data_IF_831666061658
#
_entry.id   IF_831666061658
#
_cell.length_a   1.000
_cell.length_b   1.000
_cell.length_c   1.000
_cell.angle_alpha   90.00
_cell.angle_beta   90.00
_cell.angle_gamma   90.00
#
_symmetry.space_group_name_H-M   'P 1'
#
loop_
_entity.id
_entity.type
_entity.pdbx_description
1 polymer ?
#
# COMPACT_ATOMS: atom_id res chain seq x y z
N UNK A 1 -13.70 5.54 -13.79
CA UNK A 1 -12.46 6.16 -13.91
C UNK A 1 -11.45 5.10 -13.57
N UNK A 2 -10.72 4.34 -13.91
CA UNK A 2 -9.62 3.47 -13.37
C UNK A 2 -9.12 3.94 -12.60
N UNK A 3 -8.65 3.89 -11.36
CA UNK A 3 -7.42 4.68 -10.94
C UNK A 3 -6.41 4.36 -11.73
N UNK A 4 -5.31 5.38 -11.09
CA UNK A 4 -3.95 5.14 -11.79
C UNK A 4 -3.31 3.87 -11.92
N UNK A 5 -2.63 2.83 -12.14
CA UNK A 5 -2.11 1.98 -11.73
C UNK A 5 -0.64 2.26 -10.86
N UNK A 6 -0.39 1.89 -9.87
CA UNK A 6 0.62 2.40 -8.56
C UNK A 6 1.83 1.75 -9.69
N UNK A 7 2.64 2.94 -9.37
CA UNK A 7 3.78 2.39 -10.65
C UNK A 7 5.43 1.67 -9.72
N UNK A 8 4.82 0.54 -8.98
CA UNK A 8 5.82 -0.26 -8.10
C UNK A 8 7.10 -0.57 -8.84
N UNK A 9 7.80 -0.84 -9.92
CA UNK A 9 8.76 -0.56 -10.38
C UNK A 9 9.65 0.68 -10.36
N UNK A 10 8.80 1.51 -10.21
CA UNK A 10 9.42 2.43 -10.54
C UNK A 10 9.90 3.07 -8.45
N UNK A 11 8.82 2.68 -7.58
CA UNK A 11 8.91 2.97 -6.24
C UNK A 11 10.04 2.20 -5.90
N UNK A 12 9.98 1.13 -6.33
CA UNK A 12 11.39 0.34 -6.18
C UNK A 12 12.68 0.58 -6.28
N UNK A 13 12.94 0.98 -7.62
CA UNK A 13 14.29 1.85 -7.87
C UNK A 13 14.16 2.91 -7.15
N UNK A 14 13.42 3.92 -7.03
CA UNK A 14 13.48 5.14 -6.48
C UNK A 14 13.98 4.39 -4.73
N UNK A 15 13.35 3.80 -4.44
CA UNK A 15 14.33 3.25 -2.83
C UNK A 15 15.39 2.84 -2.60
N UNK A 16 15.65 1.53 -2.91
CA UNK A 16 16.54 0.22 -3.31
C UNK A 16 17.91 0.88 -4.34
N UNK A 17 17.53 1.86 -5.71
CA UNK A 17 18.92 1.52 -6.37
C UNK A 17 18.97 3.19 -5.98
N UNK A 18 18.12 4.07 -5.77
CA UNK A 18 17.87 5.53 -5.53
C UNK A 18 18.81 6.31 -3.97
N UNK A 19 17.85 5.52 -3.07
CA UNK A 19 17.91 5.77 -1.51
C UNK A 19 19.27 4.90 -1.38
N UNK A 20 19.32 3.66 -1.85
CA UNK A 20 20.20 2.78 -1.38
C UNK A 20 19.74 2.03 0.00
N UNK A 21 18.48 1.94 -0.13
CA UNK A 21 18.10 0.96 1.33
C UNK A 21 18.16 -0.12 0.68
N UNK A 22 18.22 -1.16 1.95
CA UNK A 22 18.24 -2.31 2.02
C UNK A 22 16.56 -2.46 1.88
N UNK A 23 16.36 -3.89 1.19
CA UNK A 23 14.84 -4.18 1.17
C UNK A 23 14.21 -4.88 2.52
N UNK A 24 15.08 -4.34 3.77
CA UNK A 24 14.27 -4.66 5.21
C UNK A 24 14.05 -3.02 5.44
N UNK A 25 15.37 -2.70 5.11
CA UNK A 25 14.85 -0.80 5.61
C UNK A 25 13.33 -0.39 4.65
N UNK A 26 13.57 -0.35 3.84
CA UNK A 26 12.45 -0.43 2.75
C UNK A 26 11.52 -0.45 3.00
N UNK A 27 11.20 -1.80 3.43
CA UNK A 27 9.81 -2.79 4.05
C UNK A 27 9.60 -1.76 5.47
N UNK A 28 10.47 -1.74 6.24
CA UNK A 28 10.06 -0.96 7.84
C UNK A 28 9.57 0.36 7.82
N UNK A 29 9.71 0.90 6.56
CA UNK A 29 9.80 2.73 6.44
C UNK A 29 8.06 2.57 6.14
N UNK A 30 7.28 3.59 6.53
CA UNK A 30 6.18 3.88 6.84
C UNK A 30 6.26 4.97 5.13
N UNK A 31 4.71 5.04 4.49
CA UNK A 31 4.75 5.24 3.21
C UNK A 31 5.23 6.76 2.84
N UNK A 32 5.03 7.69 4.09
CA UNK A 32 5.42 9.04 4.45
C UNK A 32 6.92 8.86 4.52
N UNK A 33 7.73 8.19 5.75
CA UNK A 33 9.06 8.33 5.50
C UNK A 33 9.80 8.42 4.35
N UNK A 34 9.22 7.06 3.65
CA UNK A 34 10.05 6.87 2.42
C UNK A 34 9.42 7.98 1.25
N UNK A 35 8.29 8.22 1.30
CA UNK A 35 8.35 9.70 0.46
C UNK A 35 9.05 11.08 0.88
N UNK A 36 9.09 11.54 1.94
CA UNK A 36 9.96 12.44 2.51
C UNK A 36 11.61 12.57 1.93
N UNK A 37 11.82 11.10 2.10
CA UNK A 37 13.34 10.53 1.84
C UNK A 37 13.05 11.02 0.41
N UNK A 38 12.44 11.09 -0.52
CA UNK A 38 12.49 11.05 -1.84
C UNK A 38 12.28 12.35 -2.52
N UNK A 39 12.53 13.39 -1.18
CA UNK A 39 12.42 14.71 -1.55
C UNK A 39 11.19 15.17 -1.89
N UNK A 40 9.86 14.30 -1.96
CA UNK A 40 8.66 14.60 -2.24
C UNK A 40 8.01 15.05 -0.57
N UNK A 41 7.88 16.42 -0.31
CA UNK A 41 7.51 17.24 1.18
C UNK A 41 5.86 16.55 1.22
N UNK A 42 5.45 15.62 1.98
CA UNK A 42 4.22 15.47 2.00
C UNK A 42 3.25 16.52 2.26
N UNK A 43 2.66 17.25 1.21
CA UNK A 43 1.71 18.31 1.02
C UNK A 43 0.48 17.47 0.99
N UNK A 44 0.10 16.31 0.95
CA UNK A 44 -1.26 15.69 0.95
C UNK A 44 -1.11 15.37 2.69
N UNK A 45 -2.36 15.97 3.17
CA UNK A 45 -2.45 16.20 4.41
C UNK A 45 -2.91 14.29 4.77
N UNK A 46 -2.77 13.75 6.11
CA UNK A 46 -2.69 12.20 6.62
C UNK A 46 -4.16 12.05 5.87
N UNK A 47 -4.30 11.03 5.41
CA UNK A 47 -5.65 10.46 4.57
C UNK A 47 -6.28 10.47 6.28
N UNK A 48 -7.75 11.54 6.08
CA UNK A 48 -8.24 11.60 7.30
C UNK A 48 -9.12 10.63 7.55
N UNK A 49 -9.74 10.42 8.60
CA UNK A 49 -10.84 9.43 9.06
C UNK A 49 -11.61 8.61 7.47
N UNK A 50 -12.22 9.57 7.30
CA UNK A 50 -13.38 9.57 6.42
C UNK A 50 -12.64 9.33 5.02
N UNK A 51 -11.28 9.45 4.74
CA UNK A 51 -10.68 9.03 3.44
C UNK A 51 -10.59 7.60 3.68
N UNK A 52 -10.09 6.96 4.99
CA UNK A 52 -9.58 5.80 5.24
C UNK A 52 -11.12 4.61 5.19
N UNK A 53 -11.98 5.32 5.49
CA UNK A 53 -13.29 4.46 6.12
C UNK A 53 -14.14 4.31 4.64
N UNK A 54 -13.59 5.24 3.31
CA UNK A 54 -14.62 5.03 2.01
C UNK A 54 -13.48 4.14 1.52
N UNK A 55 -12.26 4.28 1.81
CA UNK A 55 -11.31 2.68 1.27
C UNK A 55 -11.71 1.67 1.56
N UNK A 56 -11.91 1.35 3.01
CA UNK A 56 -12.50 0.15 3.88
C UNK A 56 -13.31 -0.61 2.69
N UNK A 57 -14.04 0.87 2.85
CA UNK A 57 -15.77 0.50 1.68
C UNK A 57 -15.80 0.05 0.27
N UNK A 58 -14.73 0.43 -0.50
CA UNK A 58 -14.39 0.60 -2.08
C UNK A 58 -13.19 -0.99 -1.81
N UNK A 59 -13.08 -1.37 -1.09
CA UNK A 59 -12.07 -2.63 -0.38
C UNK A 59 -12.30 -3.59 0.52
N UNK A 60 -13.07 -4.24 0.69
CA UNK A 60 -13.97 -4.69 1.28
C UNK A 60 -12.50 -5.79 1.42
N UNK A 61 -12.27 -6.53 2.17
CA UNK A 61 -11.30 -7.94 2.35
C UNK A 61 -12.47 -8.84 2.07
N UNK A 62 -12.53 -9.62 1.18
CA UNK A 62 -12.81 -11.08 0.80
C UNK A 62 -11.98 -12.01 1.42
N UNK A 63 -12.80 -12.69 2.72
CA UNK A 63 -12.68 -13.47 3.06
C UNK A 63 -12.96 -14.87 2.44
N UNK A 64 -11.97 -15.28 1.79
CA UNK A 64 -12.21 -16.68 0.82
C UNK A 64 -12.30 -17.67 1.53
N UNK A 65 -13.40 -17.76 2.48
CA UNK A 65 -13.57 -19.17 3.16
C UNK A 65 -15.32 -19.35 3.20
N UNK A 66 -15.15 -19.73 2.24
CA UNK A 66 -16.69 -20.60 1.93
C UNK A 66 -16.53 -21.18 0.58
N UNK A 67 -15.77 -22.31 0.63
CA UNK A 67 -15.27 -23.58 -0.16
C UNK A 67 -14.87 -24.66 0.67
N UNK A 68 -15.81 -25.52 0.62
CA UNK A 68 -15.62 -27.16 0.82
C UNK A 68 -15.41 -27.59 2.57
N UNK A 69 -15.80 -28.43 3.07
CA UNK A 69 -16.35 -29.59 2.71
C UNK A 69 -17.91 -29.91 3.72
N UNK A 70 -18.88 -29.96 3.60
CA UNK A 70 -20.11 -30.74 4.14
C UNK A 70 -20.06 -32.01 3.63
N UNK A 71 -19.26 -32.67 4.58
CA UNK A 71 -18.54 -34.43 3.78
C UNK A 71 -20.11 -34.84 5.26
N UNK A 72 -21.06 -35.06 4.64
CA UNK A 72 -22.40 -35.57 5.27
C UNK A 72 -22.30 -37.37 4.84
N UNK A 73 -22.33 -38.37 5.84
CA UNK A 73 -22.27 -39.19 5.41
C UNK A 73 -23.39 -40.74 5.27
#
# INVERSE_FOLDING_TARGET
MSAPRFDWPALMRAGLQGLGLTPDAFWRLTPAELLLMLGEVPGAAPMGRGALEALIARFPDRTDKEGGDGRDG
#
